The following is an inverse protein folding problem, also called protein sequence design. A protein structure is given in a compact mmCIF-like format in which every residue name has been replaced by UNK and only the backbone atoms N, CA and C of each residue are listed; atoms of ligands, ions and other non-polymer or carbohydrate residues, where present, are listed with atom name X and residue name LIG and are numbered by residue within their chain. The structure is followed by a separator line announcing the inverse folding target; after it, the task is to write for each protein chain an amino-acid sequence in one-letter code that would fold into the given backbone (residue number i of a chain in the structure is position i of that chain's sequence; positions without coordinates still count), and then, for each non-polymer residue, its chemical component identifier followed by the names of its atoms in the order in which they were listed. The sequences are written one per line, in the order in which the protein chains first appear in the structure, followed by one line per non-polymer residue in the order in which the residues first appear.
data_IF_727885334021
#
_entry.id   IF_727885334021
#
_cell.length_a   1.000
_cell.length_b   1.000
_cell.length_c   1.000
_cell.angle_alpha   90.00
_cell.angle_beta   90.00
_cell.angle_gamma   90.00
#
_symmetry.space_group_name_H-M   'P 1'
#
loop_
_entity.id
_entity.type
_entity.pdbx_description
1 polymer ?
#
# COMPACT_ATOMS: atom_id res chain seq x y z
N UNK A 1 17.78 -12.90 26.02
CA UNK A 1 18.82 -11.59 25.69
C UNK A 1 18.18 -11.48 24.14
N UNK A 2 16.87 -11.28 23.52
CA UNK A 2 16.84 -10.91 22.37
C UNK A 2 17.78 -9.93 21.66
N UNK A 3 18.59 -9.80 20.64
CA UNK A 3 19.24 -8.74 20.08
C UNK A 3 17.74 -8.05 19.54
N UNK A 4 17.31 -7.15 19.81
CA UNK A 4 16.42 -6.18 19.11
C UNK A 4 17.64 -5.91 17.41
N UNK A 5 17.75 -6.10 16.56
CA UNK A 5 18.02 -5.58 15.32
C UNK A 5 17.42 -4.53 14.99
N UNK A 6 18.21 -3.26 14.92
CA UNK A 6 17.09 -2.26 14.69
C UNK A 6 17.30 -1.87 13.19
N UNK A 7 17.38 -2.94 11.93
CA UNK A 7 16.61 -3.36 10.84
C UNK A 7 15.41 -4.10 11.01
N UNK A 8 15.39 -4.98 11.89
CA UNK A 8 14.19 -5.29 12.10
C UNK A 8 13.19 -4.43 12.37
N UNK A 9 13.58 -3.90 13.25
CA UNK A 9 12.15 -2.14 13.20
C UNK A 9 11.78 -1.99 12.06
N UNK A 10 12.55 -1.13 11.13
CA UNK A 10 11.87 -0.56 10.15
C UNK A 10 11.38 -1.74 8.76
N UNK A 11 11.54 -2.89 9.29
CA UNK A 11 10.51 -3.97 8.61
C UNK A 11 10.02 -4.63 9.19
N UNK A 12 9.52 -4.25 10.63
CA UNK A 12 7.84 -4.19 11.42
C UNK A 12 6.86 -2.72 10.92
N UNK A 13 7.59 -1.98 11.37
CA UNK A 13 6.94 -0.74 10.50
C UNK A 13 6.28 -0.08 9.31
N UNK A 14 6.98 -1.07 8.36
CA UNK A 14 6.18 -0.84 7.06
C UNK A 14 5.29 -1.90 6.96
N UNK A 15 5.37 -3.24 7.86
CA UNK A 15 3.71 -3.94 7.58
C UNK A 15 2.58 -3.51 8.53
N UNK A 16 3.32 -2.96 9.89
CA UNK A 16 2.26 -1.79 10.33
C UNK A 16 1.22 -1.05 9.34
N UNK A 17 2.53 -0.26 8.40
CA UNK A 17 1.70 1.35 7.46
C UNK A 17 0.90 0.48 6.66
N UNK A 18 1.34 -0.72 6.26
CA UNK A 18 0.69 -1.76 4.75
C UNK A 18 -0.63 -1.82 5.81
N UNK A 19 -0.81 -2.47 6.98
CA UNK A 19 -2.39 -3.11 7.51
C UNK A 19 -3.07 -1.59 7.86
N UNK A 20 -2.12 -0.80 8.80
CA UNK A 20 -3.24 0.52 9.27
C UNK A 20 -3.72 1.70 7.85
N UNK A 21 -3.23 1.35 6.81
CA UNK A 21 -3.23 2.10 5.79
C UNK A 21 -4.70 1.21 4.93
N UNK A 22 -4.85 -0.29 4.87
CA UNK A 22 -6.18 -0.82 4.59
C UNK A 22 -6.93 -0.48 5.38
N UNK A 23 -7.29 -0.65 6.71
CA UNK A 23 -7.81 -0.18 7.79
C UNK A 23 -8.58 0.84 6.92
N UNK A 24 -7.87 2.31 7.24
CA UNK A 24 -7.95 3.21 6.62
C UNK A 24 -8.99 3.45 5.28
N UNK A 25 -8.11 3.09 4.71
CA UNK A 25 -8.84 2.91 3.36
C UNK A 25 -10.37 2.41 3.41
N UNK A 26 -10.95 0.90 3.93
CA UNK A 26 -11.83 0.33 4.08
C UNK A 26 -13.01 1.64 4.58
N UNK A 27 -12.79 2.03 5.66
CA UNK A 27 -12.39 2.83 6.27
C UNK A 27 -13.43 4.43 5.50
N UNK A 28 -12.77 4.86 4.30
CA UNK A 28 -13.12 5.39 3.68
C UNK A 28 -13.95 5.39 2.73
N UNK A 29 -13.63 4.15 2.49
CA UNK A 29 -14.73 3.64 1.18
C UNK A 29 -15.98 3.38 1.78
N UNK A 30 -15.91 2.94 3.12
CA UNK A 30 -17.41 2.57 3.72
C UNK A 30 -18.44 3.50 4.45
N UNK A 31 -17.17 4.66 4.66
CA UNK A 31 -17.67 6.29 5.08
C UNK A 31 -18.82 6.76 3.96
N UNK A 32 -18.45 6.43 2.75
CA UNK A 32 -19.00 6.96 1.58
C UNK A 32 -20.18 6.46 0.82
N UNK A 33 -20.83 5.45 1.62
CA UNK A 33 -21.36 4.98 1.07
C UNK A 33 -22.94 5.73 1.11
N UNK A 34 -23.31 6.55 1.29
CA UNK A 34 -23.92 7.55 1.03
C UNK A 34 -24.09 8.57 0.01
N UNK A 35 -22.91 8.39 -1.04
CA UNK A 35 -23.03 9.16 -2.48
C UNK A 35 -22.02 8.18 -3.75
N UNK A 36 -23.64 7.73 -4.23
CA UNK A 36 -23.29 6.72 -5.42
C UNK A 36 -22.10 6.98 -6.35
N UNK A 37 -21.59 5.53 -6.74
CA UNK A 37 -20.39 5.35 -7.93
C UNK A 37 -19.50 5.15 -7.12
N UNK A 38 -19.20 3.75 -7.57
CA UNK A 38 -17.87 3.34 -7.42
C UNK A 38 -16.29 4.29 -8.29
N UNK A 39 -16.76 5.43 -8.73
CA UNK A 39 -15.92 6.18 -9.30
C UNK A 39 -15.24 6.76 -7.68
N UNK A 40 -15.85 7.16 -6.97
CA UNK A 40 -15.09 7.92 -5.82
C UNK A 40 -14.55 7.40 -4.86
N UNK A 41 -14.11 6.13 -5.28
CA UNK A 41 -13.27 4.86 -4.60
C UNK A 41 -12.05 4.84 -5.17
N UNK A 42 -11.73 5.41 -6.62
CA UNK A 42 -10.07 5.73 -7.24
C UNK A 42 -9.49 6.08 -6.13
N UNK A 43 -9.64 7.64 -5.82
CA UNK A 43 -8.64 8.76 -5.46
C UNK A 43 -8.25 8.29 -3.91
N UNK A 44 -8.68 7.72 -3.34
CA UNK A 44 -8.53 7.34 -2.02
C UNK A 44 -7.83 5.95 -2.32
N UNK A 45 -7.92 5.01 -3.05
CA UNK A 45 -7.40 4.07 -3.56
C UNK A 45 -5.83 4.32 -4.06
N UNK A 46 -5.85 5.03 -4.72
CA UNK A 46 -4.46 5.40 -5.47
C UNK A 46 -3.53 6.36 -4.67
N UNK A 47 -4.28 7.52 -3.71
CA UNK A 47 -2.97 7.52 -2.69
C UNK A 47 -2.84 6.12 -1.32
N UNK A 48 -4.15 5.71 -1.43
CA UNK A 48 -3.58 4.55 -0.24
C UNK A 48 -1.97 3.87 -0.97
N UNK A 49 -2.14 3.67 -2.45
CA UNK A 49 -1.18 3.07 -3.08
C UNK A 49 0.11 3.12 -3.60
N UNK A 50 -0.01 4.49 -3.38
CA UNK A 50 1.11 5.95 -2.92
C UNK A 50 2.30 5.78 -1.89
N UNK A 51 1.73 5.73 -0.70
CA UNK A 51 1.76 5.89 0.01
C UNK A 51 2.35 4.21 0.29
N UNK A 52 2.32 3.59 0.12
CA UNK A 52 2.83 1.98 0.16
C UNK A 52 3.95 1.60 -1.10
N UNK A 53 4.41 2.51 -2.05
CA UNK A 53 5.43 2.75 -2.42
C UNK A 53 6.59 3.44 -1.98
N UNK A 54 6.31 4.02 -0.83
CA UNK A 54 7.34 5.17 -0.32
C UNK A 54 7.79 4.04 1.02
N UNK A 55 6.76 3.34 1.24
CA UNK A 55 7.15 2.13 2.86
C UNK A 55 7.51 1.14 1.95
N UNK A 56 7.37 0.79 1.04
CA UNK A 56 8.25 -0.16 -0.13
C UNK A 56 8.89 -0.09 -1.42
N UNK A 57 10.43 0.82 -0.88
CA UNK A 57 10.88 1.48 -1.72
C UNK A 57 11.37 0.81 -2.87
N UNK A 58 12.11 1.48 -4.41
CA UNK A 58 12.39 1.00 -5.35
C UNK A 58 14.13 -0.07 -5.20
N UNK A 59 14.68 0.57 -3.58
CA UNK A 59 15.77 0.06 -2.81
C UNK A 59 15.96 -1.20 -2.66
N UNK A 60 14.43 -2.09 -2.62
CA UNK A 60 14.76 -3.35 -1.97
C UNK A 60 15.10 -4.30 -2.65
N UNK A 61 16.04 -4.85 -2.02
CA UNK A 61 16.59 -5.71 -2.99
C UNK A 61 15.52 -7.32 -2.58
N UNK A 62 15.24 -7.69 -4.07
CA UNK A 62 14.50 -9.21 -4.23
C UNK A 62 15.19 -9.99 -3.49
N UNK A 63 16.55 -10.34 -3.56
CA UNK A 63 17.42 -11.48 -2.45
C UNK A 63 17.04 -10.75 -1.02
N UNK A 64 17.58 -9.62 -0.40
CA UNK A 64 17.61 -9.63 0.82
C UNK A 64 16.20 -9.84 1.46
N UNK A 65 14.96 -9.20 0.67
CA UNK A 65 13.77 -9.17 0.94
C UNK A 65 12.74 -8.90 0.35
N UNK A 66 12.34 -10.49 -0.40
CA UNK A 66 11.45 -10.80 -1.74
C UNK A 66 10.18 -10.47 -0.94
N UNK A 67 9.94 -10.56 0.22
CA UNK A 67 8.41 -10.46 0.36
C UNK A 67 7.77 -8.49 0.24
N UNK A 68 8.79 -7.93 0.72
CA UNK A 68 8.66 -6.64 0.09
C UNK A 68 8.88 -5.84 -1.11
N UNK A 69 9.51 -6.47 -1.54
CA UNK A 69 9.63 -6.79 -2.91
C UNK A 69 8.26 -7.20 -3.73
N UNK A 70 7.69 -8.53 -3.25
CA UNK A 70 6.21 -8.77 -4.09
C UNK A 70 5.45 -7.75 -3.54
N UNK A 71 5.55 -7.02 -2.59
CA UNK A 71 4.39 -5.83 -2.08
C UNK A 71 4.56 -4.69 -3.55
N UNK A 72 5.56 -4.19 -3.25
CA UNK A 72 6.29 -3.64 -4.25
C UNK A 72 5.80 -3.61 -5.88
N UNK A 73 5.80 -5.33 -6.48
CA UNK A 73 5.65 -5.05 -7.29
C UNK A 73 3.71 -5.63 -7.89
N UNK A 74 2.94 -5.99 -6.20
CA UNK A 74 1.62 -6.14 -7.16
C UNK A 74 1.36 -4.70 -6.95
N UNK A 75 1.49 -3.61 -6.08
CA UNK A 75 1.20 -2.42 -5.77
C UNK A 75 1.54 -1.44 -6.78
N UNK A 76 2.69 -1.89 -7.23
CA UNK A 76 2.72 -0.51 -9.25
C UNK A 76 1.94 -1.23 -9.99
N UNK A 77 1.33 -2.36 -9.86
CA UNK A 77 0.63 -3.46 -10.59
C UNK A 77 -1.36 -2.82 -10.91
N UNK A 78 -1.70 -2.98 -9.56
CA UNK A 78 -2.65 -1.95 -8.81
C UNK A 78 -2.92 -0.74 -9.75
N UNK A 79 -1.78 -0.49 -8.97
CA UNK A 79 -1.86 1.09 -9.83
C UNK A 79 -1.99 1.72 -10.94
N UNK A 80 -1.55 1.22 -11.85
CA UNK A 80 -1.17 0.79 -13.61
C UNK A 80 -3.13 0.46 -13.70
N UNK A 81 -3.36 -0.73 -13.18
CA UNK A 81 -4.62 -0.70 -13.47
C UNK A 81 -5.87 0.42 -13.49
N UNK A 82 -5.70 0.59 -11.90
CA UNK A 82 -6.66 1.98 -11.64
C UNK A 82 -6.45 2.99 -12.14
N UNK A 83 -5.26 3.21 -12.78
CA UNK A 83 -5.05 4.57 -13.68
C UNK A 83 -5.34 4.55 -15.20
N UNK A 84 -5.65 3.29 -15.84
CA UNK A 84 -6.12 3.11 -17.24
C UNK A 84 -7.57 2.99 -16.55
N UNK A 85 -8.15 2.96 -15.49
CA UNK A 85 -9.44 3.01 -15.60
C UNK A 85 -9.98 4.36 -15.39
N UNK A 86 -9.29 4.90 -14.45
CA UNK A 86 -9.79 6.46 -13.95
C UNK A 86 -9.40 7.71 -15.76
N UNK A 87 -8.98 7.40 -16.18
CA UNK A 87 -8.12 7.71 -17.58
C UNK A 87 -9.28 7.54 -19.16
N UNK A 88 -10.38 7.04 -18.65
CA UNK A 88 -11.07 6.69 -19.88
C UNK A 88 -12.61 7.62 -19.71
#
# INVERSE_FOLDING_TARGET
MSADHPEDSGRTDRWQSLVAGAFLLEETLTGKEGAGGGAGAIPPTLSYLDNLLEVFPSSLDPVEDFEGYAVRRMVLALRRALEQQGGR
#
